data_IF_126594817599
#
_entry.id   IF_126594817599
#
_cell.length_a   1.000
_cell.length_b   1.000
_cell.length_c   1.000
_cell.angle_alpha   90.00
_cell.angle_beta   90.00
_cell.angle_gamma   90.00
#
_symmetry.space_group_name_H-M   'P 1'
#
loop_
_entity.id
_entity.type
_entity.pdbx_description
1 polymer ?
#
# COMPACT_ATOMS: atom_id res chain seq x y z
N UNK A 1 45.64 -3.33 -62.58
CA UNK A 1 44.37 -3.09 -61.64
C UNK A 1 44.23 -3.33 -60.40
N UNK A 2 44.88 -2.69 -59.57
CA UNK A 2 44.16 -1.77 -58.53
C UNK A 2 42.64 -2.22 -57.72
N UNK A 3 42.70 -2.27 -56.90
CA UNK A 3 41.93 -2.27 -55.63
C UNK A 3 42.38 -2.28 -54.50
N UNK A 4 43.32 -1.56 -53.64
CA UNK A 4 43.01 -1.68 -51.86
C UNK A 4 41.52 -1.38 -51.34
N UNK A 5 41.35 -2.89 -50.35
CA UNK A 5 40.24 -2.35 -49.46
C UNK A 5 40.92 -2.22 -47.87
N UNK A 6 40.46 -0.85 -47.67
CA UNK A 6 41.07 0.15 -46.42
C UNK A 6 39.61 -0.41 -45.52
N UNK A 7 39.88 -1.46 -44.60
CA UNK A 7 38.75 -1.93 -43.71
C UNK A 7 39.08 -0.79 -42.39
N UNK A 8 37.67 0.25 -42.58
CA UNK A 8 37.87 1.13 -41.59
C UNK A 8 36.99 0.81 -40.47
N UNK A 9 37.50 0.26 -39.16
CA UNK A 9 37.56 0.13 -37.74
C UNK A 9 36.75 1.15 -37.15
N UNK A 10 35.25 0.48 -37.40
CA UNK A 10 34.32 1.49 -36.91
C UNK A 10 34.26 1.18 -35.11
N UNK A 11 34.95 1.89 -34.14
CA UNK A 11 35.16 1.95 -32.98
C UNK A 11 33.87 2.12 -32.47
N UNK A 12 32.95 1.77 -32.17
CA UNK A 12 31.61 1.82 -31.37
C UNK A 12 31.81 2.02 -30.00
N UNK A 13 32.46 3.18 -29.43
CA UNK A 13 32.79 3.37 -28.15
C UNK A 13 31.19 3.53 -27.58
N UNK A 14 30.43 2.73 -26.83
CA UNK A 14 29.73 2.63 -26.05
C UNK A 14 30.19 3.43 -24.48
N UNK A 15 29.51 4.47 -24.76
CA UNK A 15 29.51 5.73 -23.63
C UNK A 15 28.21 5.01 -22.75
N UNK A 16 29.10 4.47 -21.93
CA UNK A 16 28.52 4.47 -20.23
C UNK A 16 27.50 5.63 -20.51
N UNK A 17 25.58 5.74 -20.55
CA UNK A 17 25.14 6.87 -20.54
C UNK A 17 25.44 6.56 -18.76
N UNK A 18 25.80 7.75 -17.87
CA UNK A 18 25.55 7.75 -16.19
C UNK A 18 23.82 7.97 -16.33
N UNK A 19 23.71 7.03 -14.71
CA UNK A 19 22.18 7.11 -14.56
C UNK A 19 22.41 8.90 -13.77
N UNK A 20 21.81 9.34 -14.34
CA UNK A 20 21.73 10.76 -13.69
C UNK A 20 20.39 10.23 -13.20
N UNK A 21 20.69 10.60 -11.26
CA UNK A 21 19.66 10.53 -10.82
C UNK A 21 19.59 11.98 -10.62
N UNK A 22 17.96 11.93 -11.37
CA UNK A 22 17.71 13.52 -11.01
C UNK A 22 17.67 13.47 -9.46
N UNK A 23 18.50 14.96 -8.98
CA UNK A 23 17.98 15.02 -8.03
C UNK A 23 16.76 15.72 -7.41
N UNK A 24 15.86 15.34 -6.96
CA UNK A 24 14.90 15.47 -6.68
C UNK A 24 13.54 14.78 -6.43
N UNK A 25 13.89 13.44 -6.97
CA UNK A 25 12.91 12.23 -6.78
C UNK A 25 12.83 11.37 -5.83
N UNK A 26 11.54 11.02 -5.16
CA UNK A 26 11.56 10.40 -3.92
C UNK A 26 11.73 8.74 -4.13
N UNK A 27 11.79 8.07 -3.11
CA UNK A 27 12.36 6.41 -3.50
C UNK A 27 10.34 6.32 -3.61
N UNK A 28 9.71 6.91 -3.05
CA UNK A 28 7.90 6.64 -3.39
C UNK A 28 7.43 7.16 -5.00
N UNK A 29 8.04 7.92 -5.53
CA UNK A 29 7.75 8.53 -6.52
C UNK A 29 8.63 7.20 -8.01
N UNK A 30 9.77 6.66 -7.45
CA UNK A 30 10.25 5.94 -8.34
C UNK A 30 9.48 4.77 -8.42
N UNK A 31 8.65 3.75 -6.93
CA UNK A 31 7.95 2.98 -6.84
C UNK A 31 6.88 3.31 -7.87
N UNK A 32 6.29 4.67 -7.47
CA UNK A 32 4.78 4.77 -8.44
C UNK A 32 5.21 4.88 -9.28
N UNK A 33 5.98 4.81 -10.32
CA UNK A 33 6.22 4.81 -11.96
C UNK A 33 6.48 3.81 -11.77
N UNK A 34 7.34 2.80 -11.10
CA UNK A 34 7.22 1.40 -11.85
C UNK A 34 5.75 0.48 -11.57
N UNK A 35 5.12 0.85 -10.21
CA UNK A 35 3.91 0.57 -10.15
C UNK A 35 2.43 0.81 -11.41
N UNK A 36 2.64 2.12 -11.37
CA UNK A 36 2.13 2.66 -13.04
C UNK A 36 2.14 2.60 -14.55
N UNK A 37 3.68 2.67 -14.75
CA UNK A 37 4.05 1.80 -15.83
C UNK A 37 4.70 0.02 -15.76
N UNK A 38 3.83 -1.25 -15.25
CA UNK A 38 3.94 -2.20 -14.78
C UNK A 38 5.03 -2.90 -16.34
N UNK A 39 3.99 -2.89 -17.56
CA UNK A 39 4.29 -3.38 -18.50
C UNK A 39 6.15 -3.09 -19.12
N UNK A 40 6.45 -1.80 -18.92
CA UNK A 40 7.65 -1.44 -19.13
C UNK A 40 8.91 -2.12 -17.77
N UNK A 41 8.23 -2.56 -17.17
CA UNK A 41 9.07 -2.84 -15.68
C UNK A 41 8.81 -4.20 -15.38
N UNK A 42 8.41 -5.49 -16.47
CA UNK A 42 7.49 -6.29 -16.51
C UNK A 42 8.65 -7.27 -16.37
N UNK A 43 9.79 -7.15 -15.97
CA UNK A 43 11.17 -8.42 -15.27
C UNK A 43 11.25 -7.64 -13.84
N UNK A 44 10.52 -6.73 -13.24
CA UNK A 44 10.35 -6.36 -12.12
C UNK A 44 9.56 -6.58 -11.19
N UNK A 45 10.11 -7.29 -10.04
CA UNK A 45 9.02 -8.45 -9.16
C UNK A 45 8.58 -7.13 -8.02
N UNK A 46 7.41 -6.37 -7.61
CA UNK A 46 7.24 -5.50 -6.43
C UNK A 46 6.62 -6.17 -5.64
N UNK A 47 7.99 -5.82 -4.38
CA UNK A 47 7.31 -6.31 -2.95
C UNK A 47 6.42 -5.79 -1.67
N UNK A 48 5.08 -6.46 -1.51
CA UNK A 48 4.38 -6.10 -0.92
C UNK A 48 4.30 -7.13 0.57
N UNK A 49 4.52 -5.59 1.46
CA UNK A 49 4.68 -6.13 2.90
C UNK A 49 3.57 -5.92 4.06
N UNK A 50 2.54 -7.44 3.83
CA UNK A 50 1.34 -6.96 4.53
C UNK A 50 1.50 -6.99 5.62
N UNK A 51 0.65 -6.30 6.15
CA UNK A 51 0.41 -5.63 8.02
C UNK A 51 1.41 -5.11 8.35
N UNK A 52 2.34 -3.83 7.30
CA UNK A 52 3.64 -3.31 7.31
C UNK A 52 4.71 -4.48 7.65
N UNK A 53 4.62 -5.60 7.79
CA UNK A 53 5.70 -6.81 7.12
C UNK A 53 6.41 -6.77 8.92
N UNK A 54 5.56 -7.52 9.65
CA UNK A 54 6.24 -7.94 10.83
C UNK A 54 7.12 -9.04 11.00
N UNK A 55 7.41 -9.40 9.80
CA UNK A 55 8.19 -11.03 9.75
C UNK A 55 9.73 -10.71 9.15
N UNK A 56 10.91 -10.83 9.25
CA UNK A 56 12.00 -11.45 8.70
C UNK A 56 12.73 -12.68 8.97
N UNK A 57 13.48 -13.04 8.07
CA UNK A 57 13.98 -14.48 7.95
C UNK A 57 13.12 -15.38 8.98
N UNK A 58 11.56 -15.59 8.66
CA UNK A 58 10.84 -16.74 9.51
C UNK A 58 10.37 -16.11 10.66
N UNK A 59 10.56 -15.26 11.87
CA UNK A 59 10.42 -15.05 12.88
C UNK A 59 9.73 -13.46 12.73
N UNK A 60 8.56 -13.66 13.57
CA UNK A 60 7.85 -12.66 13.93
C UNK A 60 8.63 -11.58 14.66
N UNK A 61 9.19 -10.43 14.15
CA UNK A 61 10.00 -9.31 14.84
C UNK A 61 9.55 -8.42 15.65
N UNK A 62 8.48 -7.74 14.93
CA UNK A 62 7.27 -6.77 15.03
C UNK A 62 6.03 -6.64 15.42
N UNK A 63 5.26 -6.01 16.06
CA UNK A 63 3.91 -5.91 16.14
C UNK A 63 3.06 -5.83 14.83
N UNK A 64 2.64 -6.52 14.27
CA UNK A 64 1.31 -6.20 12.85
C UNK A 64 1.45 -4.75 12.59
N UNK A 65 1.23 -4.05 11.76
CA UNK A 65 0.65 -2.62 11.91
C UNK A 65 0.94 -2.10 12.63
N UNK A 66 2.56 -1.48 12.44
CA UNK A 66 3.25 -1.12 14.11
C UNK A 66 4.06 -0.22 12.95
N UNK A 67 4.68 1.08 13.36
CA UNK A 67 5.65 2.11 12.87
C UNK A 67 6.94 1.16 12.73
N UNK A 68 7.68 0.39 14.00
CA UNK A 68 8.64 -0.14 13.56
C UNK A 68 8.41 -1.31 12.26
N UNK A 69 7.65 -2.03 12.33
CA UNK A 69 7.31 -2.67 11.41
C UNK A 69 7.35 -2.10 9.77
N UNK A 70 6.98 -1.02 9.38
CA UNK A 70 7.25 -0.31 8.61
C UNK A 70 8.77 0.41 8.04
N UNK A 71 9.02 1.00 9.17
CA UNK A 71 10.83 0.99 9.37
C UNK A 71 11.48 -0.38 8.72
N UNK A 72 11.39 -1.11 9.42
CA UNK A 72 11.71 -2.84 8.72
C UNK A 72 11.63 -3.21 7.31
N UNK A 73 10.24 -3.32 7.04
CA UNK A 73 9.88 -3.15 5.79
C UNK A 73 10.49 -2.14 4.54
N UNK A 74 10.58 -0.69 5.23
CA UNK A 74 11.41 0.09 4.20
C UNK A 74 13.23 -0.41 3.90
N UNK A 75 13.89 -0.58 5.06
CA UNK A 75 15.35 -0.97 5.25
C UNK A 75 15.47 -2.38 4.46
N UNK A 76 14.32 -3.18 4.46
CA UNK A 76 14.62 -4.77 3.87
C UNK A 76 14.34 -4.17 2.32
N UNK A 77 13.76 -2.76 1.52
CA UNK A 77 13.54 -2.75 0.42
C UNK A 77 12.17 -2.99 0.07
N UNK A 78 11.09 -2.99 0.85
CA UNK A 78 9.98 -3.32 0.36
C UNK A 78 9.51 -2.27 -0.37
N UNK A 79 8.33 -2.31 -1.37
CA UNK A 79 8.15 -1.28 -1.98
C UNK A 79 6.34 -0.79 -1.99
N UNK A 80 5.93 -1.97 -0.86
CA UNK A 80 4.68 -1.15 -0.77
C UNK A 80 4.38 -1.91 0.98
N UNK A 81 4.00 -1.42 1.49
CA UNK A 81 3.30 -1.65 2.75
C UNK A 81 1.74 -1.72 2.71
N UNK A 82 1.36 -2.89 3.17
CA UNK A 82 -0.40 -2.92 3.53
C UNK A 82 -0.78 -2.44 4.68
N UNK A 83 -1.86 -1.87 5.19
CA UNK A 83 -1.91 -1.66 6.35
C UNK A 83 -3.33 -2.17 6.54
N UNK A 84 -4.09 -2.24 7.75
CA UNK A 84 -5.94 -2.72 7.77
C UNK A 84 -6.30 -1.02 8.55
N UNK A 85 -6.97 -0.69 7.94
CA UNK A 85 -8.04 0.56 8.22
C UNK A 85 -9.00 0.44 9.07
N UNK A 86 -9.37 0.92 10.34
CA UNK A 86 -10.50 0.74 10.86
C UNK A 86 -10.78 1.65 11.61
N UNK A 87 -11.98 1.97 12.41
CA UNK A 87 -12.50 3.47 12.83
C UNK A 87 -12.78 3.34 14.60
N UNK A 88 -11.86 4.18 15.65
CA UNK A 88 -12.00 4.78 16.57
C UNK A 88 -13.82 5.32 17.12
N UNK A 89 -14.07 4.99 18.46
CA UNK A 89 -15.55 5.50 18.32
C UNK A 89 -15.51 7.29 18.22
N UNK A 90 -14.51 7.79 18.44
CA UNK A 90 -14.63 9.09 17.92
C UNK A 90 -14.66 9.58 16.59
N UNK A 91 -14.28 8.41 15.92
CA UNK A 91 -14.46 8.61 14.45
C UNK A 91 -13.26 8.71 13.65
N UNK A 92 -12.32 8.81 14.08
CA UNK A 92 -10.73 8.81 13.98
C UNK A 92 -10.37 7.37 13.53
N UNK A 93 -9.42 7.22 12.42
CA UNK A 93 -8.96 6.27 11.38
C UNK A 93 -8.27 5.44 12.27
N UNK A 94 -7.81 4.32 12.24
CA UNK A 94 -6.87 3.57 13.20
C UNK A 94 -6.58 2.45 12.34
N UNK A 95 -5.23 1.76 12.87
CA UNK A 95 -4.47 0.69 12.04
C UNK A 95 -4.24 -0.25 13.06
N UNK A 96 -5.63 -1.31 11.95
CA UNK A 96 -6.30 -2.60 13.15
C UNK A 96 -6.38 -3.71 12.25
N UNK A 97 -6.02 -4.39 12.31
CA UNK A 97 -6.94 -5.86 11.03
C UNK A 97 -7.95 -5.92 12.06
N UNK A 98 -8.04 -6.52 13.06
CA UNK A 98 -9.38 -7.29 14.01
C UNK A 98 -10.33 -6.58 14.45
N UNK A 99 -11.17 -6.64 14.44
CA UNK A 99 -12.58 -5.75 15.07
C UNK A 99 -12.21 -5.52 16.40
N UNK A 100 -11.39 -6.87 17.15
CA UNK A 100 -10.78 -6.63 18.91
C UNK A 100 -9.57 -6.49 18.68
N UNK A 101 -9.68 -5.80 19.83
CA UNK A 101 -7.84 -5.72 20.44
C UNK A 101 -7.14 -6.36 21.06
N UNK A 102 -7.93 -8.21 20.85
CA UNK A 102 -7.35 -8.91 22.08
C UNK A 102 -5.81 -9.53 21.90
N UNK A 103 -6.07 -9.67 20.29
CA UNK A 103 -4.95 -10.88 19.78
C UNK A 103 -3.70 -9.78 19.60
N UNK A 104 -3.74 -8.71 19.33
CA UNK A 104 -2.41 -7.73 19.01
C UNK A 104 -2.38 -6.61 20.07
N UNK A 105 -2.43 -6.27 20.98
CA UNK A 105 -2.59 -4.96 22.19
C UNK A 105 -2.95 -6.41 23.71
N UNK A 106 -2.27 -4.99 24.43
CA UNK A 106 -2.78 -5.34 26.09
C UNK A 106 -4.12 -4.74 26.07
N UNK A 107 -5.01 -4.29 25.32
CA UNK A 107 -6.51 -4.39 25.52
C UNK A 107 -7.20 -4.90 25.60
N UNK A 108 -8.22 -5.35 25.54
CA UNK A 108 -9.64 -6.17 25.17
C UNK A 108 -10.85 -5.40 24.96
N UNK A 109 -11.62 -6.35 23.92
CA UNK A 109 -12.71 -5.75 23.38
C UNK A 109 -12.98 -4.44 21.89
N UNK A 110 -14.12 -4.65 21.25
CA UNK A 110 -14.09 -4.53 20.16
C UNK A 110 -13.35 -2.66 19.70
N UNK A 111 -12.19 -2.41 18.64
CA UNK A 111 -11.83 -1.19 18.51
C UNK A 111 -13.03 0.25 18.55
N UNK A 112 -14.06 -0.16 17.61
CA UNK A 112 -15.04 0.74 17.60
C UNK A 112 -15.72 1.31 18.98
N UNK A 113 -15.14 1.02 20.42
CA UNK A 113 -16.19 1.02 21.58
C UNK A 113 -14.83 2.40 22.64
N UNK A 114 -13.50 1.95 21.72
CA UNK A 114 -12.42 2.70 22.72
C UNK A 114 -12.42 4.31 21.48
N UNK A 115 -12.18 5.54 21.98
CA UNK A 115 -11.52 6.71 21.74
C UNK A 115 -10.11 6.33 21.03
N UNK A 116 -9.85 7.14 20.45
CA UNK A 116 -7.92 7.31 20.01
C UNK A 116 -7.48 7.76 21.27
N UNK A 117 -7.78 8.57 22.04
CA UNK A 117 -7.27 8.57 23.49
C UNK A 117 -7.49 7.51 24.11
N UNK A 118 -8.22 6.57 24.26
CA UNK A 118 -8.22 5.48 25.12
C UNK A 118 -7.46 4.32 24.37
N UNK A 119 -7.27 4.73 22.37
CA UNK A 119 -6.73 3.19 21.89
C UNK A 119 -4.89 3.50 22.39
N UNK A 120 -4.44 4.79 22.19
CA UNK A 120 -2.84 5.21 22.86
C UNK A 120 -2.41 4.60 24.00
N UNK A 121 -3.26 3.79 25.22
CA UNK A 121 -3.29 3.45 26.24
C UNK A 121 -2.69 1.79 25.91
N UNK A 122 -3.47 1.59 24.51
CA UNK A 122 -3.54 0.00 24.60
C UNK A 122 -2.02 0.24 23.63
N UNK A 123 -1.10 -1.00 24.36
CA UNK A 123 0.23 -1.38 23.80
C UNK A 123 0.26 -2.42 22.08
N UNK A 124 1.02 -2.57 21.57
CA UNK A 124 0.77 -3.71 20.54
C UNK A 124 1.64 -4.41 20.96
N UNK A 125 1.34 -6.12 20.39
CA UNK A 125 2.09 -6.97 20.96
C UNK A 125 2.61 -7.59 19.63
N UNK A 126 3.84 -8.33 19.99
CA UNK A 126 4.59 -9.19 18.92
C UNK A 126 3.70 -10.36 19.08
N UNK A 127 3.19 -10.88 17.86
CA UNK A 127 2.59 -12.14 17.80
C UNK A 127 4.24 -13.23 17.88
N UNK A 128 2.91 -14.60 18.61
CA UNK A 128 3.75 -15.75 19.03
C UNK A 128 4.81 -15.55 19.85
N UNK A 129 5.40 -14.33 19.79
CA UNK A 129 6.13 -14.32 21.49
C UNK A 129 5.20 -13.63 22.33
N UNK A 130 4.12 -13.04 22.10
CA UNK A 130 3.49 -12.20 23.05
C UNK A 130 4.34 -11.07 24.05
N UNK A 131 5.44 -10.60 23.06
CA UNK A 131 6.33 -9.05 23.49
C UNK A 131 5.59 -7.82 23.54
N UNK A 132 5.35 -7.47 24.79
CA UNK A 132 4.61 -6.12 24.63
C UNK A 132 5.63 -5.37 24.22
N UNK A 133 5.23 -4.23 23.52
CA UNK A 133 5.86 -3.30 22.70
C UNK A 133 5.82 -1.73 23.12
N UNK A 134 6.37 -0.95 23.29
CA UNK A 134 6.52 0.56 23.65
C UNK A 134 5.88 1.49 22.12
N UNK A 135 4.95 0.45 21.43
CA UNK A 135 4.32 0.92 20.13
C UNK A 135 3.00 1.35 21.08
N UNK A 136 1.46 2.17 20.00
CA UNK A 136 0.56 1.81 20.59
C UNK A 136 -0.32 2.13 18.50
N UNK A 137 -1.56 1.73 19.24
CA UNK A 137 -2.44 1.74 17.93
C UNK A 137 -1.92 3.21 17.26
N UNK A 138 -1.82 3.06 15.93
CA UNK A 138 -1.22 4.35 15.01
C UNK A 138 -2.60 4.46 14.41
N UNK A 139 -2.92 6.01 14.24
CA UNK A 139 -3.61 6.47 13.29
C UNK A 139 -3.28 6.08 11.93
N UNK A 140 -4.07 6.94 11.09
CA UNK A 140 -3.46 6.78 9.60
C UNK A 140 -2.89 7.77 9.07
N UNK A 141 -2.85 9.04 9.86
CA UNK A 141 -1.89 9.75 9.40
C UNK A 141 -0.54 10.03 10.02
N UNK A 142 -0.88 8.90 11.24
CA UNK A 142 0.90 8.56 11.68
C UNK A 142 1.42 7.28 10.49
N UNK A 143 0.80 6.84 10.26
CA UNK A 143 1.36 5.28 9.05
C UNK A 143 1.80 6.20 7.72
N UNK A 144 0.97 7.45 7.80
CA UNK A 144 1.05 8.27 6.49
C UNK A 144 2.15 9.01 6.16
N UNK A 145 2.64 9.42 7.61
CA UNK A 145 3.67 10.18 8.05
C UNK A 145 4.52 10.13 7.82
N UNK A 146 4.49 8.55 8.05
CA UNK A 146 5.79 7.16 8.21
C UNK A 146 5.86 7.05 7.17
N UNK A 147 5.37 7.03 5.99
CA UNK A 147 5.90 6.68 4.77
C UNK A 147 6.34 6.97 3.51
N UNK A 148 5.60 8.60 3.99
CA UNK A 148 6.02 9.80 2.84
C UNK A 148 7.45 9.87 2.68
N UNK A 149 6.92 9.73 1.40
CA UNK A 149 8.17 9.37 0.22
C UNK A 149 9.40 8.41 -0.11
N UNK A 150 8.43 8.05 0.99
CA UNK A 150 9.92 6.96 1.03
C UNK A 150 9.44 4.91 0.80
N UNK A 151 8.24 4.95 0.78
CA UNK A 151 7.45 3.58 -0.23
C UNK A 151 5.67 3.93 -0.33
N UNK A 152 5.25 3.26 -1.00
CA UNK A 152 3.83 3.47 -0.86
C UNK A 152 2.84 2.63 0.01
N UNK A 153 1.80 3.37 0.37
CA UNK A 153 1.05 2.55 1.25
C UNK A 153 -0.23 2.14 1.14
N UNK A 154 -0.52 0.89 0.61
CA UNK A 154 -1.59 0.23 0.41
C UNK A 154 -2.92 0.11 1.59
N UNK A 155 -4.02 0.64 1.25
CA UNK A 155 -5.05 0.57 2.12
C UNK A 155 -5.97 -0.67 2.27
N UNK A 156 -6.16 -1.81 3.45
CA UNK A 156 -6.89 -2.41 3.05
C UNK A 156 -8.53 -1.92 4.33
N UNK A 157 -9.50 -1.65 3.51
CA UNK A 157 -10.45 -1.17 4.11
C UNK A 157 -11.20 -2.02 5.17
N UNK A 158 -11.08 -2.40 6.04
CA UNK A 158 -12.06 -3.02 6.79
C UNK A 158 -13.52 -2.70 7.38
N UNK A 159 -13.67 -1.45 6.86
CA UNK A 159 -14.90 -0.34 7.40
C UNK A 159 -15.85 -1.02 5.51
N UNK A 160 -16.67 0.35 5.82
CA UNK A 160 -17.47 0.46 4.53
C UNK A 160 -17.06 1.24 3.31
N UNK A 161 -17.29 0.75 2.29
CA UNK A 161 -16.81 1.18 0.93
C UNK A 161 -17.29 2.73 0.96
N UNK A 162 -18.25 2.90 1.81
CA UNK A 162 -18.49 4.49 2.39
C UNK A 162 -17.47 5.55 3.11
N UNK A 163 -16.54 4.64 3.51
CA UNK A 163 -15.27 5.83 4.00
C UNK A 163 -14.33 5.39 3.46
N UNK A 164 -13.69 5.25 2.30
CA UNK A 164 -12.88 5.52 1.34
C UNK A 164 -12.25 7.15 1.67
N UNK A 165 -13.56 7.91 0.75
CA UNK A 165 -13.33 9.21 0.56
C UNK A 165 -12.85 9.84 2.05
N UNK A 166 -13.09 9.51 3.21
CA UNK A 166 -12.46 9.96 4.15
C UNK A 166 -10.48 9.55 4.27
N UNK A 167 -10.35 8.21 4.04
CA UNK A 167 -9.25 7.51 3.80
C UNK A 167 -8.29 8.74 3.20
N UNK A 168 -8.98 8.73 1.82
CA UNK A 168 -7.90 9.56 0.78
C UNK A 168 -7.70 11.19 1.15
N UNK A 169 -8.99 11.51 1.83
CA UNK A 169 -9.10 12.96 2.07
C UNK A 169 -7.83 12.95 3.02
N UNK A 170 -7.32 12.45 3.97
CA UNK A 170 -6.31 12.54 5.55
C UNK A 170 -4.87 12.32 4.77
N UNK A 171 -4.98 11.19 3.18
CA UNK A 171 -3.92 11.69 2.66
C UNK A 171 -3.76 12.51 1.89
N UNK A 172 -4.48 13.37 1.00
CA UNK A 172 -4.72 14.77 0.83
C UNK A 172 -4.22 15.79 1.38
N UNK A 173 -4.92 15.68 2.44
CA UNK A 173 -4.21 16.57 3.35
C UNK A 173 -3.14 16.37 3.85
N UNK A 174 -2.45 15.47 3.52
CA UNK A 174 -0.58 15.75 3.95
C UNK A 174 -0.30 15.44 2.71
N UNK A 175 -0.57 15.81 1.51
CA UNK A 175 0.14 16.05 -0.01
C UNK A 175 0.62 14.83 0.01
N UNK A 176 -0.59 13.35 -0.18
CA UNK A 176 0.56 11.97 -0.39
C UNK A 176 -0.62 10.93 -0.66
N UNK A 177 -1.55 11.41 -1.35
CA UNK A 177 -2.70 10.83 -2.21
C UNK A 177 -1.70 10.34 -3.29
N UNK A 178 -0.86 10.84 -3.66
CA UNK A 178 -0.16 9.85 -5.02
C UNK A 178 -0.03 8.12 -4.62
N UNK A 179 0.93 8.40 -3.25
CA UNK A 179 1.57 7.65 -2.91
C UNK A 179 0.39 6.25 -1.78
N UNK A 180 -0.91 6.40 -1.99
CA UNK A 180 -1.95 6.01 -1.38
C UNK A 180 -2.28 4.98 -2.58
N UNK A 181 -2.42 3.64 -2.28
CA UNK A 181 -3.14 2.46 -3.26
C UNK A 181 -4.05 2.48 -2.25
N UNK A 182 -6.07 2.63 -2.69
CA UNK A 182 -7.16 1.78 -2.02
C UNK A 182 -7.12 0.52 -2.63
N UNK A 183 -7.45 -0.66 -2.01
CA UNK A 183 -7.84 -1.46 -2.22
C UNK A 183 -9.20 -1.79 -2.14
N UNK A 184 -10.04 -2.84 -2.17
CA UNK A 184 -11.61 -3.01 -2.51
C UNK A 184 -11.87 -4.28 -3.02
N UNK A 185 -12.35 -5.25 -2.16
CA UNK A 185 -13.27 -6.62 -2.50
C UNK A 185 -14.30 -6.35 -3.54
N UNK A 186 -14.36 -6.58 -4.47
CA UNK A 186 -15.24 -6.93 -5.67
C UNK A 186 -15.44 -8.38 -5.98
N UNK A 187 -17.07 -8.44 -5.87
CA UNK A 187 -17.69 -9.87 -6.32
C UNK A 187 -19.03 -9.71 -6.81
N UNK A 188 -19.70 -8.23 -7.35
CA UNK A 188 -20.63 -8.59 -7.70
C UNK A 188 -20.87 -7.06 -8.78
N UNK A 189 -21.95 -6.69 -9.76
CA UNK A 189 -22.20 -5.39 -9.64
C UNK A 189 -22.59 -4.50 -8.81
N UNK A 190 -23.40 -4.79 -7.75
CA UNK A 190 -24.10 -3.73 -6.89
C UNK A 190 -21.92 -2.97 -5.90
N UNK A 191 -21.20 -4.23 -5.73
CA UNK A 191 -20.12 -3.88 -5.23
C UNK A 191 -19.30 -3.19 -5.98
N UNK A 192 -19.45 -3.15 -7.05
CA UNK A 192 -18.59 -2.12 -8.11
C UNK A 192 -19.51 -0.61 -8.43
N UNK A 193 -20.29 -0.71 -8.70
CA UNK A 193 -21.30 0.70 -8.54
C UNK A 193 -21.28 1.45 -7.39
N UNK A 194 -20.45 0.16 -6.24
CA UNK A 194 -20.79 1.46 -4.77
C UNK A 194 -19.78 1.84 -4.57
N UNK A 195 -18.21 1.18 -5.11
CA UNK A 195 -16.78 1.35 -5.24
C UNK A 195 -16.58 2.57 -5.22
N UNK A 196 -17.19 2.33 -7.10
CA UNK A 196 -17.38 3.34 -8.21
C UNK A 196 -18.01 5.28 -7.77
N UNK A 197 -19.08 4.96 -7.08
CA UNK A 197 -19.62 6.20 -6.55
C UNK A 197 -19.11 6.35 -5.06
N UNK A 198 -17.98 5.45 -4.28
CA UNK A 198 -17.45 6.19 -3.72
C UNK A 198 -16.15 6.78 -4.02
N UNK A 199 -15.16 6.44 -5.09
CA UNK A 199 -14.34 6.58 -5.97
C UNK A 199 -14.30 7.94 -6.20
N UNK A 200 -15.58 8.34 -7.14
CA UNK A 200 -16.04 9.49 -7.66
C UNK A 200 -15.83 10.50 -6.07
N UNK A 201 -16.28 10.29 -5.00
CA UNK A 201 -16.48 11.03 -4.20
C UNK A 201 -14.78 11.76 -3.47
N UNK A 202 -14.64 10.46 -3.92
CA UNK A 202 -12.70 10.95 -3.15
C UNK A 202 -11.79 11.93 -4.39
N UNK A 203 -12.46 11.79 -5.34
CA UNK A 203 -11.80 12.83 -6.33
C UNK A 203 -10.67 11.37 -6.76
N UNK A 204 -9.73 12.46 -7.98
CA UNK A 204 -8.47 11.48 -8.02
C UNK A 204 -7.00 11.96 -7.67
N UNK A 205 -5.67 11.56 -8.38
CA UNK A 205 -4.84 11.83 -7.70
C UNK A 205 -4.43 10.76 -6.46
N UNK A 206 -4.74 9.15 -6.31
CA UNK A 206 -4.42 8.15 -5.45
C UNK A 206 -4.84 6.97 -6.15
N UNK A 207 -4.15 5.84 -6.32
CA UNK A 207 -4.09 4.55 -7.00
C UNK A 207 -5.31 3.66 -6.43
N UNK A 208 -6.04 3.51 -7.86
CA UNK A 208 -7.11 2.05 -7.47
C UNK A 208 -6.44 0.88 -7.27
N UNK A 209 -6.91 -0.54 -6.34
CA UNK A 209 -6.48 -1.96 -6.57
C UNK A 209 -7.93 -2.65 -6.04
N UNK A 210 -8.44 -2.96 -7.53
CA UNK A 210 -9.55 -3.92 -7.24
C UNK A 210 -9.25 -5.34 -6.90
N UNK A 211 -9.47 -5.85 -5.60
CA UNK A 211 -9.39 -7.67 -5.38
C UNK A 211 -10.68 -8.02 -6.02
N UNK A 212 -10.19 -8.97 -7.07
CA UNK A 212 -11.35 -10.01 -7.23
C UNK A 212 -11.64 -11.16 -6.94
N UNK A 213 -12.37 -11.34 -5.37
CA UNK A 213 -13.15 -12.31 -5.29
C UNK A 213 -13.10 -13.74 -5.65
N UNK A 214 -11.63 -14.46 -5.61
CA UNK A 214 -11.91 -15.72 -6.17
C UNK A 214 -12.88 -16.97 -5.82
N UNK A 215 -13.57 -16.28 -4.75
CA UNK A 215 -14.38 -17.70 -4.37
C UNK A 215 -15.78 -16.90 -4.83
N UNK A 216 -16.32 -16.09 -4.89
CA UNK A 216 -17.35 -15.26 -5.59
C UNK A 216 -17.09 -14.96 -6.91
N UNK A 217 -15.67 -14.84 -7.54
CA UNK A 217 -15.88 -14.65 -9.41
C UNK A 217 -15.84 -16.11 -9.89
N UNK A 218 -16.35 -16.58 -10.58
CA UNK A 218 -15.99 -17.58 -11.16
C UNK A 218 -16.58 -16.93 -12.86
N UNK A 219 -16.60 -15.92 -13.33
CA UNK A 219 -16.61 -15.64 -14.70
C UNK A 219 -16.00 -14.53 -15.00
N UNK A 220 -14.60 -15.10 -16.05
CA UNK A 220 -14.02 -14.60 -16.42
C UNK A 220 -14.50 -13.04 -17.02
N UNK A 221 -15.18 -13.16 -17.54
CA UNK A 221 -15.88 -11.78 -18.03
C UNK A 221 -16.32 -10.70 -17.09
N UNK A 222 -16.25 -10.80 -15.75
CA UNK A 222 -16.49 -9.90 -14.56
C UNK A 222 -15.02 -9.42 -14.46
N UNK A 223 -13.84 -9.47 -14.77
CA UNK A 223 -12.46 -9.25 -15.00
C UNK A 223 -12.56 -7.67 -16.09
N UNK A 224 -13.03 -8.05 -17.48
CA UNK A 224 -13.08 -6.69 -18.38
C UNK A 224 -14.87 -6.46 -17.52
N UNK A 225 -15.90 -6.46 -16.55
CA UNK A 225 -16.31 -5.40 -16.16
C UNK A 225 -15.96 -4.49 -15.39
N UNK A 226 -15.07 -5.00 -14.00
CA UNK A 226 -14.30 -4.43 -13.31
C UNK A 226 -13.15 -3.21 -14.14
N UNK A 227 -12.20 -3.52 -15.79
CA UNK A 227 -11.72 -2.95 -16.24
C UNK A 227 -12.28 -1.76 -16.66
N UNK A 228 -13.89 -2.10 -17.05
CA UNK A 228 -14.40 -1.10 -17.99
C UNK A 228 -15.12 -0.13 -16.57
N UNK A 229 -14.93 -0.22 -15.23
CA UNK A 229 -15.70 0.54 -14.69
C UNK A 229 -14.65 1.57 -13.81
N UNK A 230 -13.05 0.79 -13.78
CA UNK A 230 -12.37 1.22 -13.09
C UNK A 230 -10.76 1.84 -13.78
N UNK A 231 -10.50 0.90 -15.23
CA UNK A 231 -9.44 1.32 -16.03
C UNK A 231 -8.22 0.90 -14.68
N UNK A 232 -8.04 -0.46 -13.99
CA UNK A 232 -7.20 -0.34 -12.90
C UNK A 232 -6.05 -0.37 -13.31
N UNK A 233 -4.58 0.15 -12.68
CA UNK A 233 -2.62 -0.01 -13.26
C UNK A 233 -2.97 -1.08 -12.83
N UNK A 234 -3.43 -1.83 -11.62
CA UNK A 234 -3.07 -3.05 -10.68
C UNK A 234 -4.34 -3.57 -10.16
N UNK A 235 -4.45 -5.13 -10.15
CA UNK A 235 -5.87 -6.23 -9.98
C UNK A 235 -4.92 -6.78 -9.05
N UNK A 236 -5.95 -7.02 -7.27
CA UNK A 236 -5.50 -7.97 -6.41
C UNK A 236 -6.41 -10.02 -6.81
#
# INVERSE_FOLDING_TARGET
MRTLWLSLFLSAALGAIPNQSLAGETRAAQILDRFEHANQWRDHVMIAAHRAGSMQAGKTLYAENSLAAVEGSIAIGAEIVEVDVRRAKDGEFVIMHDSWLDRTTTCKGEVVNYTLAELKKCRLVIEGTGAVTNETVSTLREMLLTTRDRILINLDNKLEVTDLPGMVAEARDLGMADQVIVKENLWNRQRIDAASAALARAGGGFQFMPILADDAVHDAAFADEVDKAFAPRAIE
#
